data_IF_771976356718
#
_entry.id   IF_771976356718
#
_cell.length_a   1.000
_cell.length_b   1.000
_cell.length_c   1.000
_cell.angle_alpha   90.00
_cell.angle_beta   90.00
_cell.angle_gamma   90.00
#
_symmetry.space_group_name_H-M   'P 1'
#
loop_
_entity.id
_entity.type
_entity.pdbx_description
1 polymer ?
#
# COMPACT_ATOMS: atom_id res chain seq x y z
N UNK A 1 -25.90 9.80 -7.06
CA UNK A 1 -24.63 9.31 -7.35
C UNK A 1 -24.02 10.77 -7.18
N UNK A 2 -22.78 10.25 -6.55
CA UNK A 2 -21.44 11.25 -5.87
C UNK A 2 -20.97 11.37 -7.32
N UNK A 3 -20.84 12.59 -7.66
CA UNK A 3 -19.93 12.77 -9.08
C UNK A 3 -18.65 12.51 -8.39
N UNK A 4 -17.93 11.83 -9.84
CA UNK A 4 -16.60 10.62 -9.87
C UNK A 4 -15.77 11.59 -9.54
N UNK A 5 -15.29 11.51 -8.50
CA UNK A 5 -13.97 12.92 -8.08
C UNK A 5 -12.69 12.55 -8.79
N UNK A 6 -12.17 12.42 -10.29
CA UNK A 6 -10.56 12.85 -10.42
C UNK A 6 -9.75 13.51 -10.12
N UNK A 7 -8.72 12.93 -9.90
CA UNK A 7 -7.44 13.61 -9.72
C UNK A 7 -7.35 14.77 -9.98
N UNK A 8 -6.83 16.12 -9.37
CA UNK A 8 -6.44 17.31 -10.26
C UNK A 8 -5.01 16.90 -10.75
N UNK A 9 -4.65 18.17 -11.59
CA UNK A 9 -3.31 18.54 -12.07
C UNK A 9 -2.13 18.47 -11.03
N UNK A 10 -2.95 19.06 -10.01
CA UNK A 10 -1.92 18.84 -9.15
C UNK A 10 -1.56 17.55 -8.39
N UNK A 11 -2.80 17.76 -7.88
CA UNK A 11 -2.75 15.88 -7.02
C UNK A 11 -2.03 14.78 -7.83
N UNK A 12 -1.82 14.88 -9.65
CA UNK A 12 -1.09 13.75 -10.24
C UNK A 12 0.13 14.25 -10.20
N UNK A 13 -0.05 15.76 -10.18
CA UNK A 13 2.14 15.81 -10.36
C UNK A 13 2.18 15.75 -9.29
N UNK A 14 1.88 15.90 -7.72
CA UNK A 14 2.23 15.44 -6.78
C UNK A 14 2.31 13.85 -6.74
N UNK A 15 1.52 13.28 -6.98
CA UNK A 15 1.52 11.50 -6.93
C UNK A 15 3.23 11.48 -7.85
N UNK A 16 3.10 11.97 -9.34
CA UNK A 16 4.36 11.19 -9.96
C UNK A 16 5.86 11.60 -9.67
N UNK A 17 5.86 12.75 -8.81
CA UNK A 17 6.78 13.45 -8.42
C UNK A 17 7.98 12.37 -7.10
N UNK A 18 6.76 11.87 -6.48
CA UNK A 18 7.05 10.90 -5.27
C UNK A 18 7.71 10.12 -5.53
N UNK A 19 9.40 9.95 -4.91
CA UNK A 19 10.49 9.20 -5.06
C UNK A 19 10.29 7.92 -5.01
N UNK A 20 10.70 6.86 -5.84
CA UNK A 20 9.97 5.32 -5.60
C UNK A 20 11.41 4.96 -4.50
N UNK A 21 11.50 4.68 -3.70
CA UNK A 21 12.73 3.74 -2.88
C UNK A 21 13.14 2.36 -3.43
N UNK A 22 12.56 1.96 -4.22
CA UNK A 22 12.91 0.49 -4.75
C UNK A 22 13.52 0.76 -6.17
N UNK A 23 13.71 2.01 -6.59
CA UNK A 23 14.33 2.83 -7.40
C UNK A 23 15.67 2.81 -7.65
N UNK A 24 16.79 2.49 -7.55
CA UNK A 24 18.13 3.39 -7.92
C UNK A 24 18.57 4.39 -8.62
N UNK A 25 17.35 4.12 -9.54
CA UNK A 25 17.98 5.74 -10.31
C UNK A 25 17.26 6.97 -9.62
N UNK A 26 16.36 6.64 -8.31
CA UNK A 26 16.12 7.82 -7.97
C UNK A 26 16.83 7.58 -6.63
N UNK A 27 17.94 7.59 -6.28
CA UNK A 27 18.96 7.37 -5.30
C UNK A 27 18.93 5.80 -4.63
N UNK A 28 19.65 5.64 -3.18
CA UNK A 28 20.31 4.49 -2.64
C UNK A 28 19.36 4.56 -1.67
N UNK A 29 18.70 3.17 -1.46
CA UNK A 29 17.49 2.72 -0.10
C UNK A 29 17.97 1.56 0.08
N UNK A 30 17.98 1.10 1.64
CA UNK A 30 17.88 -0.39 1.92
C UNK A 30 17.10 -1.35 1.50
N UNK A 31 15.69 -0.40 1.13
CA UNK A 31 14.78 -1.19 0.01
C UNK A 31 14.99 -2.21 -1.04
N UNK A 32 15.91 -1.52 -2.05
CA UNK A 32 16.76 -2.05 -3.09
C UNK A 32 17.50 -3.23 -2.80
N UNK A 33 18.02 -2.96 -1.68
CA UNK A 33 19.18 -4.64 -0.97
C UNK A 33 18.05 -5.38 -0.66
N UNK A 34 17.14 -5.18 0.12
CA UNK A 34 16.03 -5.85 0.30
C UNK A 34 15.93 -6.97 -1.05
N UNK A 35 15.27 -6.07 -1.56
CA UNK A 35 14.57 -6.66 -3.20
C UNK A 35 15.76 -7.43 -3.61
N UNK A 36 17.14 -6.88 -3.77
CA UNK A 36 18.19 -7.72 -4.72
C UNK A 36 18.38 -9.33 -3.61
N UNK A 37 18.16 -9.33 -2.60
CA UNK A 37 18.49 -10.11 -1.59
C UNK A 37 17.07 -11.64 -1.74
N UNK A 38 16.15 -10.86 -1.83
CA UNK A 38 15.25 -11.21 -2.43
C UNK A 38 14.81 -12.19 -3.81
N UNK A 39 15.37 -11.37 -4.50
CA UNK A 39 15.41 -11.86 -6.29
C UNK A 39 16.65 -12.96 -6.25
N UNK A 40 17.21 -12.76 -5.64
CA UNK A 40 18.91 -13.44 -6.35
C UNK A 40 18.12 -14.77 -5.12
N UNK A 41 17.52 -14.53 -4.09
CA UNK A 41 17.44 -16.19 -3.61
C UNK A 41 16.34 -16.89 -3.78
N UNK A 42 15.33 -16.20 -4.86
CA UNK A 42 14.30 -16.92 -5.66
C UNK A 42 14.97 -17.35 -7.34
N UNK A 43 15.82 -16.70 -8.04
CA UNK A 43 16.65 -16.86 -8.82
C UNK A 43 17.42 -18.03 -8.91
N UNK A 44 18.17 -18.18 -7.74
CA UNK A 44 19.17 -19.37 -7.42
C UNK A 44 18.10 -20.83 -7.14
N UNK A 45 17.60 -20.73 -6.69
CA UNK A 45 16.30 -21.43 -5.94
C UNK A 45 15.79 -21.83 -7.36
N UNK A 46 15.58 -21.29 -8.30
CA UNK A 46 14.74 -21.92 -9.65
C UNK A 46 15.61 -21.75 -10.95
N UNK A 47 16.75 -21.62 -10.71
CA UNK A 47 18.13 -21.44 -11.25
C UNK A 47 17.17 -20.78 -12.56
N UNK A 48 16.76 -19.91 -12.59
CA UNK A 48 15.59 -19.23 -13.37
C UNK A 48 16.65 -17.48 -14.50
N UNK A 49 15.99 -17.36 -15.82
CA UNK A 49 16.11 -15.78 -15.59
C UNK A 49 15.31 -14.73 -14.79
N UNK A 50 16.08 -13.92 -14.85
CA UNK A 50 15.36 -12.13 -14.24
C UNK A 50 15.00 -11.57 -15.52
N UNK A 51 13.73 -10.80 -15.07
CA UNK A 51 13.11 -9.60 -16.34
C UNK A 51 12.76 -8.67 -14.85
N UNK A 52 13.04 -7.74 -14.95
CA UNK A 52 12.87 -6.50 -14.36
C UNK A 52 11.95 -5.35 -15.27
N UNK A 53 10.87 -5.34 -14.88
CA UNK A 53 9.73 -4.39 -15.31
C UNK A 53 9.22 -3.06 -14.39
N UNK A 54 9.75 -1.90 -15.09
CA UNK A 54 9.72 -0.84 -14.03
C UNK A 54 9.03 0.03 -14.91
N UNK A 55 7.63 0.44 -15.13
CA UNK A 55 6.78 1.58 -15.90
C UNK A 55 6.12 2.46 -14.76
N UNK A 56 5.91 3.92 -15.44
CA UNK A 56 5.36 4.79 -14.82
C UNK A 56 4.00 4.40 -13.94
N UNK A 57 3.28 5.03 -12.47
CA UNK A 57 2.66 4.60 -12.14
C UNK A 57 1.47 4.78 -12.87
N UNK A 58 1.24 5.27 -14.26
CA UNK A 58 -0.12 5.41 -14.75
C UNK A 58 -0.34 4.25 -15.81
N UNK A 59 -1.72 3.25 -15.03
CA UNK A 59 -1.96 2.49 -15.84
C UNK A 59 -3.61 2.35 -16.34
N UNK A 60 -4.00 1.80 -17.56
CA UNK A 60 -5.37 1.61 -17.58
C UNK A 60 -6.23 0.84 -16.68
N UNK A 61 -7.38 1.31 -16.38
CA UNK A 61 -7.96 0.52 -15.26
C UNK A 61 -8.20 -1.18 -16.12
N UNK A 62 -8.37 -1.09 -17.52
CA UNK A 62 -8.49 -2.22 -17.90
C UNK A 62 -6.82 -3.43 -17.48
N UNK A 63 -5.84 -2.74 -17.36
CA UNK A 63 -4.85 -4.06 -17.38
C UNK A 63 -4.53 -3.69 -15.20
N UNK A 64 -5.35 -2.53 -14.66
CA UNK A 64 -5.21 -2.77 -13.45
C UNK A 64 -6.22 -4.31 -12.54
N UNK A 65 -7.64 -3.82 -13.44
CA UNK A 65 -8.26 -4.69 -12.82
C UNK A 65 -8.83 -5.77 -13.50
N UNK A 66 -9.36 -5.31 -15.23
CA UNK A 66 -10.46 -6.12 -15.74
C UNK A 66 -9.39 -7.39 -16.06
N UNK A 67 -8.36 -7.15 -16.61
CA UNK A 67 -7.34 -8.25 -17.12
C UNK A 67 -6.43 -9.29 -16.13
N UNK A 68 -6.84 -9.10 -14.91
CA UNK A 68 -6.88 -9.45 -13.35
C UNK A 68 -8.32 -10.20 -12.82
N UNK A 69 -9.21 -10.58 -13.76
CA UNK A 69 -10.23 -10.51 -13.21
C UNK A 69 -11.55 -10.05 -12.57
N UNK A 70 -10.98 -8.75 -11.80
CA UNK A 70 -11.80 -8.06 -11.22
C UNK A 70 -13.28 -7.65 -11.72
N UNK A 71 -14.22 -7.69 -11.23
CA UNK A 71 -15.78 -7.25 -11.69
C UNK A 71 -15.67 -6.18 -11.50
N UNK A 72 -16.59 -5.43 -12.17
CA UNK A 72 -17.00 -3.75 -12.16
C UNK A 72 -17.80 -3.78 -10.94
N UNK A 73 -18.36 -4.38 -10.03
CA UNK A 73 -18.43 -3.78 -8.69
C UNK A 73 -18.28 -4.18 -8.02
N UNK A 74 -16.76 -4.34 -7.61
CA UNK A 74 -15.64 -5.04 -6.95
C UNK A 74 -15.47 -3.95 -6.08
N UNK A 75 -15.15 -3.88 -4.53
CA UNK A 75 -14.79 -2.82 -3.82
C UNK A 75 -13.42 -2.31 -3.91
N UNK A 76 -12.88 -3.40 -4.33
CA UNK A 76 -11.43 -2.45 -4.63
C UNK A 76 -11.59 -1.53 -5.78
N UNK A 77 -12.62 -1.61 -7.18
CA UNK A 77 -12.68 -0.64 -7.69
C UNK A 77 -13.13 1.28 -7.19
N UNK A 78 -13.71 0.78 -6.33
CA UNK A 78 -14.42 2.40 -5.77
C UNK A 78 -13.67 2.77 -5.31
N UNK A 79 -13.67 4.05 -6.01
CA UNK A 79 -13.00 5.47 -5.90
C UNK A 79 -12.46 5.63 -4.38
N UNK A 80 -13.15 5.56 -3.47
CA UNK A 80 -12.78 5.57 -2.02
C UNK A 80 -11.65 4.73 -1.34
N UNK A 81 -11.37 3.99 -2.37
CA UNK A 81 -10.00 3.16 -2.71
C UNK A 81 -8.94 3.50 -3.54
N UNK A 82 -9.30 3.86 -4.69
CA UNK A 82 -8.64 4.22 -5.58
C UNK A 82 -8.40 5.54 -6.29
N UNK A 83 -7.31 6.01 -7.08
CA UNK A 83 -7.12 7.04 -7.52
C UNK A 83 -7.12 7.04 -9.10
N UNK A 84 -8.18 7.40 -9.35
CA UNK A 84 -8.70 7.95 -10.91
C UNK A 84 -8.19 8.98 -11.28
N UNK A 85 -7.74 8.83 -12.13
CA UNK A 85 -7.32 10.22 -13.36
C UNK A 85 -8.69 10.53 -14.72
N UNK A 86 -8.65 9.51 -14.99
CA UNK A 86 -10.04 9.35 -15.68
C UNK A 86 -10.71 8.28 -16.03
N UNK A 87 -11.94 8.35 -16.53
CA UNK A 87 -12.47 7.12 -17.09
C UNK A 87 -12.06 5.28 -17.06
N UNK A 88 -10.90 5.65 -17.45
CA UNK A 88 -10.24 4.45 -17.75
C UNK A 88 -8.62 4.53 -17.79
N UNK A 89 -8.21 5.44 -16.94
CA UNK A 89 -6.52 5.50 -16.61
C UNK A 89 -7.11 6.20 -14.87
N UNK A 90 -5.42 4.92 -14.09
CA UNK A 90 -5.68 5.43 -12.57
C UNK A 90 -4.49 5.58 -12.82
N UNK A 91 -4.05 5.64 -11.63
CA UNK A 91 -2.62 5.52 -10.68
C UNK A 91 -2.91 4.07 -9.59
N UNK A 92 -1.72 2.52 -10.33
CA UNK A 92 -1.73 1.73 -9.65
C UNK A 92 -2.36 1.60 -8.77
N UNK A 93 -3.03 0.41 -8.40
CA UNK A 93 -3.49 0.09 -6.60
C UNK A 93 -2.85 -1.05 -6.54
N UNK A 94 -1.41 -1.72 -7.48
CA UNK A 94 -0.58 -3.08 -7.43
C UNK A 94 0.09 -3.38 -7.79
N UNK A 95 1.15 -3.31 -8.20
CA UNK A 95 2.01 -3.71 -8.67
C UNK A 95 1.46 -5.40 -9.88
N UNK A 96 0.70 -5.71 -9.90
CA UNK A 96 0.23 -6.62 -10.40
C UNK A 96 -0.16 -6.05 -11.68
N UNK A 97 -0.77 -4.64 -11.84
CA UNK A 97 -1.39 -4.27 -12.89
C UNK A 97 -0.65 -4.30 -14.09
N UNK A 98 1.05 -4.67 -13.96
CA UNK A 98 1.49 -4.43 -14.98
C UNK A 98 1.56 -6.05 -16.05
N UNK A 99 1.43 -6.98 -15.16
CA UNK A 99 1.83 -8.52 -14.99
C UNK A 99 0.72 -8.70 -16.36
N UNK A 100 -0.36 -8.46 -17.35
CA UNK A 100 -0.97 -8.67 -18.14
C UNK A 100 -0.57 -7.79 -19.83
N UNK A 101 0.39 -7.38 -19.48
CA UNK A 101 1.21 -6.37 -20.23
C UNK A 101 1.87 -6.85 -20.38
N UNK A 102 3.01 -7.40 -19.45
CA UNK A 102 4.09 -7.79 -19.57
C UNK A 102 4.12 -9.43 -19.88
N UNK A 103 3.41 -10.10 -19.47
CA UNK A 103 3.35 -11.61 -19.73
C UNK A 103 2.81 -11.58 -21.51
N UNK A 104 2.03 -10.57 -22.20
CA UNK A 104 2.27 -10.42 -23.72
C UNK A 104 3.93 -10.88 -24.57
N UNK A 105 4.65 -10.41 -23.97
CA UNK A 105 5.98 -10.31 -24.63
C UNK A 105 6.68 -11.93 -24.46
N UNK A 106 5.55 -12.97 -23.71
CA UNK A 106 6.02 -14.21 -24.27
C UNK A 106 5.35 -15.17 -25.08
N UNK A 107 4.67 -14.54 -25.66
CA UNK A 107 3.98 -15.08 -26.91
C UNK A 107 5.08 -15.38 -28.05
N UNK A 108 4.85 -17.00 -28.62
CA UNK A 108 5.47 -17.52 -29.53
C UNK A 108 6.98 -18.07 -28.65
N UNK A 109 7.33 -17.56 -27.82
CA UNK A 109 8.55 -18.02 -26.74
C UNK A 109 8.01 -19.80 -26.39
N UNK A 110 9.21 -20.44 -26.31
CA UNK A 110 9.54 -21.33 -25.76
C UNK A 110 10.45 -21.78 -24.58
N UNK A 111 11.00 -22.68 -24.05
CA UNK A 111 12.05 -22.94 -22.73
C UNK A 111 12.70 -21.77 -21.91
N UNK A 112 10.79 -21.41 -21.89
CA UNK A 112 11.13 -20.00 -20.65
C UNK A 112 10.92 -20.52 -19.24
N UNK A 113 11.75 -20.51 -18.34
CA UNK A 113 11.68 -20.26 -16.89
C UNK A 113 12.51 -19.01 -16.20
N UNK A 114 11.25 -17.84 -15.90
CA UNK A 114 11.74 -16.42 -15.91
C UNK A 114 11.11 -15.91 -14.92
N UNK A 115 11.97 -15.00 -13.90
CA UNK A 115 11.33 -14.26 -12.71
C UNK A 115 11.00 -13.09 -13.14
N UNK A 116 9.71 -12.83 -13.24
CA UNK A 116 9.31 -11.24 -13.43
C UNK A 116 9.61 -10.45 -12.10
N UNK A 117 10.15 -9.48 -11.81
CA UNK A 117 9.98 -8.56 -10.75
C UNK A 117 9.66 -7.37 -11.49
N UNK A 118 8.94 -6.68 -10.51
CA UNK A 118 7.80 -5.52 -11.00
C UNK A 118 7.87 -4.67 -9.44
N UNK A 119 8.78 -4.05 -9.03
CA UNK A 119 8.54 -3.16 -8.45
C UNK A 119 7.78 -1.67 -8.40
N UNK A 120 7.35 -1.48 -7.12
CA UNK A 120 7.69 0.43 -7.37
C UNK A 120 6.36 0.64 -6.49
N UNK A 121 6.05 2.08 -6.61
CA UNK A 121 5.00 2.70 -5.58
C UNK A 121 3.34 2.06 -6.40
N UNK A 122 2.69 1.73 -5.30
CA UNK A 122 0.99 1.82 -5.53
C UNK A 122 0.37 2.89 -4.99
N UNK A 123 -0.88 3.15 -5.50
CA UNK A 123 -1.54 4.73 -4.84
C UNK A 123 -2.61 4.26 -4.46
N UNK A 124 -2.93 3.54 -2.97
CA UNK A 124 -4.46 3.38 -2.34
C UNK A 124 -4.72 4.87 -1.40
N UNK A 125 -5.88 4.66 -1.20
CA UNK A 125 -6.48 5.62 -0.12
C UNK A 125 -6.72 4.07 1.04
N UNK A 126 -5.72 5.03 2.15
CA UNK A 126 -5.57 4.17 3.28
C UNK A 126 -5.93 4.81 4.59
N UNK A 127 -6.00 4.09 5.54
CA UNK A 127 -5.11 5.33 7.55
C UNK A 127 -4.62 5.63 7.25
N UNK A 128 -4.45 6.76 8.25
CA UNK A 128 -3.27 7.24 8.72
C UNK A 128 -2.42 6.88 10.53
N UNK A 129 -1.63 5.98 10.32
CA UNK A 129 -0.84 5.04 11.19
C UNK A 129 0.32 5.08 11.14
N UNK A 130 1.17 4.44 11.90
CA UNK A 130 2.74 4.11 11.79
C UNK A 130 3.24 2.93 10.99
N UNK A 131 2.26 2.56 10.38
CA UNK A 131 2.52 1.18 9.38
C UNK A 131 1.80 1.39 8.12
N UNK A 132 0.89 2.27 8.26
CA UNK A 132 0.17 2.62 6.74
C UNK A 132 0.65 4.15 6.09
N UNK A 133 0.79 3.97 4.88
CA UNK A 133 0.73 5.42 4.10
C UNK A 133 -0.14 5.07 2.66
N UNK A 134 -0.28 5.79 1.88
CA UNK A 134 -1.11 6.06 1.28
C UNK A 134 -0.26 5.53 -0.44
N UNK A 135 0.64 6.01 -0.10
CA UNK A 135 1.83 5.23 -1.16
C UNK A 135 2.82 4.50 -0.63
N UNK A 136 2.17 3.65 -0.22
CA UNK A 136 3.06 2.42 -0.23
C UNK A 136 3.90 1.80 -1.83
N UNK A 137 4.91 0.85 -1.29
CA UNK A 137 6.02 0.26 -2.42
C UNK A 137 5.49 -1.52 -2.14
N UNK A 138 5.23 -1.77 -3.46
CA UNK A 138 4.78 -3.51 -3.52
C UNK A 138 6.49 -3.79 -4.23
N UNK A 139 6.27 -5.03 -4.64
CA UNK A 139 6.30 -5.98 -5.80
C UNK A 139 6.00 -6.78 -5.53
N UNK A 140 6.16 -7.58 -7.20
CA UNK A 140 5.62 -8.62 -7.86
C UNK A 140 6.36 -9.44 -7.94
N UNK A 141 6.48 -10.65 -7.86
CA UNK A 141 7.49 -11.35 -8.31
C UNK A 141 6.73 -12.40 -8.87
N UNK A 142 6.85 -12.99 -10.14
CA UNK A 142 5.60 -13.62 -10.62
C UNK A 142 7.30 -14.49 -11.75
N UNK A 143 6.74 -15.85 -11.56
CA UNK A 143 7.68 -16.96 -12.05
C UNK A 143 6.97 -17.55 -12.90
N UNK A 144 7.23 -17.19 -14.54
CA UNK A 144 6.43 -17.83 -15.92
C UNK A 144 7.83 -18.95 -16.01
N UNK A 145 6.77 -20.02 -16.56
CA UNK A 145 7.31 -21.01 -17.30
C UNK A 145 6.24 -21.86 -18.44
N UNK A 146 7.21 -21.89 -19.40
CA UNK A 146 6.57 -22.69 -20.43
C UNK A 146 6.77 -24.26 -20.26
N UNK A 147 5.90 -24.64 -18.96
CA UNK A 147 5.53 -25.84 -18.46
C UNK A 147 3.60 -25.81 -18.24
N UNK A 148 3.24 -26.97 -18.88
CA UNK A 148 1.59 -27.33 -18.19
C UNK A 148 1.39 -27.51 -16.63
N UNK A 149 2.44 -27.06 -16.41
CA UNK A 149 2.39 -27.66 -14.45
C UNK A 149 2.98 -26.73 -13.67
N UNK A 150 2.79 -26.17 -12.99
CA UNK A 150 3.50 -25.34 -11.30
C UNK A 150 2.65 -25.66 -10.10
N UNK A 151 3.13 -26.54 -8.91
CA UNK A 151 2.27 -27.08 -8.22
C UNK A 151 2.09 -25.99 -6.71
N UNK A 152 1.40 -26.66 -5.79
CA UNK A 152 1.45 -25.90 -4.46
C UNK A 152 2.95 -26.39 -3.74
N UNK A 153 3.50 -27.27 -4.11
CA UNK A 153 4.91 -27.60 -3.55
C UNK A 153 5.98 -26.79 -4.02
N UNK A 154 6.02 -26.02 -5.36
CA UNK A 154 6.69 -25.20 -6.08
C UNK A 154 6.17 -23.85 -4.88
N UNK A 155 4.78 -23.58 -4.60
CA UNK A 155 4.95 -22.35 -3.93
C UNK A 155 5.06 -22.63 -2.17
N UNK A 156 5.03 -23.81 -2.07
CA UNK A 156 5.41 -23.65 -1.01
C UNK A 156 6.96 -23.29 -0.42
N UNK A 157 7.73 -24.24 -1.73
CA UNK A 157 9.08 -23.87 -1.94
C UNK A 157 9.85 -22.34 -1.85
N UNK A 158 8.74 -21.04 -2.31
CA UNK A 158 8.71 -20.39 -2.85
C UNK A 158 8.62 -18.89 -2.05
N UNK A 159 7.51 -19.68 -0.97
CA UNK A 159 7.08 -19.06 -0.01
C UNK A 159 8.12 -18.95 1.34
N UNK A 160 8.54 -20.54 1.54
CA UNK A 160 9.85 -20.89 1.96
C UNK A 160 10.78 -19.65 2.44
N UNK A 161 11.73 -19.78 0.56
CA UNK A 161 12.66 -18.79 0.65
C UNK A 161 12.43 -17.38 0.72
N UNK A 162 10.82 -16.83 -0.03
CA UNK A 162 10.71 -15.39 0.50
C UNK A 162 10.47 -15.46 2.29
N UNK A 163 10.35 -15.88 3.07
CA UNK A 163 10.70 -15.46 4.28
C UNK A 163 11.76 -15.75 4.70
N UNK A 164 12.66 -16.78 4.54
CA UNK A 164 14.40 -17.15 4.82
C UNK A 164 14.91 -15.42 4.45
N UNK A 165 14.66 -15.40 3.27
CA UNK A 165 15.14 -14.18 2.86
C UNK A 165 14.63 -12.89 3.46
N UNK A 166 13.62 -12.28 4.17
CA UNK A 166 13.35 -11.18 4.07
C UNK A 166 13.87 -11.46 5.66
N UNK A 167 13.21 -12.52 6.32
CA UNK A 167 13.42 -12.51 7.91
C UNK A 167 13.88 -13.78 8.34
N UNK A 168 15.12 -14.06 8.26
CA UNK A 168 16.08 -15.71 7.80
C UNK A 168 15.78 -16.19 10.02
N UNK A 169 15.18 -17.62 10.00
CA UNK A 169 14.74 -18.12 10.66
C UNK A 169 13.39 -17.63 11.39
N UNK A 170 12.32 -16.92 11.06
CA UNK A 170 11.36 -16.54 11.51
C UNK A 170 10.56 -17.86 11.22
N UNK A 171 9.57 -18.30 12.03
CA UNK A 171 8.21 -18.95 11.97
C UNK A 171 7.78 -18.21 10.97
N UNK A 172 6.58 -18.94 10.15
CA UNK A 172 5.62 -18.72 9.18
C UNK A 172 4.71 -19.60 9.07
N UNK A 173 3.56 -18.86 8.70
CA UNK A 173 2.48 -19.82 8.27
C UNK A 173 1.65 -19.49 7.27
N UNK A 174 0.61 -19.99 7.12
CA UNK A 174 -0.32 -19.97 5.74
C UNK A 174 -1.67 -20.24 5.68
N UNK A 175 -2.25 -18.68 5.05
CA UNK A 175 -4.05 -18.68 5.85
C UNK A 175 -4.36 -18.78 3.49
N UNK A 176 -5.60 -19.69 3.31
CA UNK A 176 -6.57 -19.22 2.60
C UNK A 176 -6.94 -18.56 2.34
N UNK A 177 -6.36 -17.74 0.55
CA UNK A 177 -7.00 -16.35 0.43
C UNK A 177 -8.00 -16.54 -0.82
N UNK A 178 -8.58 -15.82 -1.37
CA UNK A 178 -9.23 -15.85 -3.00
C UNK A 178 -8.63 -14.43 -3.77
N UNK A 179 -7.79 -14.69 -4.52
CA UNK A 179 -7.57 -13.54 -5.54
C UNK A 179 -8.35 -13.56 -7.10
N UNK A 180 -8.88 -12.79 -7.69
CA UNK A 180 -9.65 -13.59 -9.23
C UNK A 180 -8.10 -13.69 -10.14
N UNK A 181 -6.65 -13.08 -9.60
CA UNK A 181 -6.01 -13.66 -10.57
C UNK A 181 -5.65 -15.04 -10.64
N UNK A 182 -5.67 -15.70 -9.19
CA UNK A 182 -4.70 -16.70 -8.76
C UNK A 182 -5.37 -18.00 -8.38
N UNK A 183 -5.45 -19.35 -8.38
CA UNK A 183 -5.50 -20.27 -7.74
C UNK A 183 -5.08 -20.75 -6.56
N UNK A 184 -5.45 -21.07 -5.72
CA UNK A 184 -5.12 -21.83 -4.51
C UNK A 184 -3.77 -20.59 -3.25
N UNK A 185 -4.76 -19.49 -3.43
CA UNK A 185 -4.01 -18.23 -2.87
C UNK A 185 -3.92 -18.41 -1.58
N UNK A 186 -2.95 -18.54 -1.01
CA UNK A 186 -1.95 -17.77 0.03
C UNK A 186 -1.55 -16.91 0.34
N UNK A 187 -2.10 -16.40 1.98
CA UNK A 187 -1.78 -15.22 2.88
C UNK A 187 -0.64 -15.75 3.44
N UNK A 188 0.62 -14.96 3.53
CA UNK A 188 2.00 -15.54 4.28
C UNK A 188 1.62 -14.75 5.21
N UNK A 189 1.90 -15.17 6.89
CA UNK A 189 2.05 -14.79 8.21
C UNK A 189 3.30 -14.90 8.89
N UNK A 190 4.35 -14.31 9.33
CA UNK A 190 5.64 -14.66 9.81
C UNK A 190 5.30 -13.99 11.24
N UNK A 191 5.69 -14.72 12.28
CA UNK A 191 5.84 -14.48 13.86
C UNK A 191 6.94 -13.83 14.10
N UNK A 192 6.53 -12.37 14.72
CA UNK A 192 7.71 -11.34 14.87
C UNK A 192 7.02 -10.84 16.10
N UNK A 193 7.87 -10.65 17.02
CA UNK A 193 7.91 -9.88 18.49
C UNK A 193 6.14 -10.67 19.33
N UNK A 194 6.16 -11.77 19.27
CA UNK A 194 4.75 -12.52 19.86
C UNK A 194 3.40 -12.38 19.21
N UNK A 195 3.94 -11.70 17.88
CA UNK A 195 2.32 -11.66 17.17
C UNK A 195 2.83 -12.24 15.65
N UNK A 196 1.17 -12.72 15.19
CA UNK A 196 1.36 -13.15 13.66
C UNK A 196 1.20 -11.62 12.79
N UNK A 197 2.12 -11.49 11.59
CA UNK A 197 2.08 -10.44 10.53
C UNK A 197 1.83 -10.86 9.64
N UNK A 198 1.01 -10.04 8.81
CA UNK A 198 1.33 -10.83 7.52
C UNK A 198 2.28 -10.14 6.28
N UNK A 199 2.88 -11.08 5.78
CA UNK A 199 4.22 -10.63 4.73
C UNK A 199 4.13 -10.38 3.46
N UNK A 200 3.03 -11.45 3.02
CA UNK A 200 2.69 -11.62 1.61
C UNK A 200 1.53 -11.96 1.22
N UNK A 201 1.19 -12.23 -0.24
CA UNK A 201 -0.30 -12.96 -0.81
C UNK A 201 0.70 -13.93 -1.87
N UNK A 202 0.48 -15.21 -1.95
CA UNK A 202 0.84 -15.72 -3.50
C UNK A 202 0.17 -16.62 -4.18
N UNK A 203 0.33 -17.56 -5.01
CA UNK A 203 -0.73 -18.66 -5.98
C UNK A 203 0.09 -18.81 -7.22
N UNK A 204 -0.73 -19.71 -7.47
CA UNK A 204 -0.79 -20.29 -8.98
C UNK A 204 -1.21 -19.29 -10.03
N UNK A 205 -0.54 -18.91 -10.90
CA UNK A 205 -1.16 -17.73 -11.79
C UNK A 205 -2.44 -18.40 -12.33
N UNK A 206 -3.74 -17.83 -12.57
CA UNK A 206 -4.86 -18.17 -12.72
C UNK A 206 -4.72 -18.03 -14.54
N UNK A 207 -5.54 -19.19 -15.03
CA UNK A 207 -5.36 -19.51 -16.57
C UNK A 207 -5.97 -18.70 -17.51
N UNK A 208 -7.01 -18.09 -17.20
CA UNK A 208 -7.61 -16.87 -17.46
C UNK A 208 -6.53 -15.58 -17.82
N UNK A 209 -5.80 -15.77 -16.66
CA UNK A 209 -4.60 -14.19 -16.95
C UNK A 209 -4.09 -14.57 -18.08
N UNK A 210 -3.60 -16.10 -18.01
CA UNK A 210 -2.52 -16.83 -19.38
C UNK A 210 -3.09 -16.21 -20.23
N UNK A 211 -4.07 -16.43 -20.83
CA UNK A 211 -4.99 -17.26 -21.84
C UNK A 211 -5.70 -15.19 -22.38
N UNK A 212 -5.74 -14.75 -21.81
CA UNK A 212 -5.65 -13.02 -21.86
C UNK A 212 -4.69 -12.24 -22.00
N UNK A 213 -3.16 -12.69 -21.55
CA UNK A 213 -2.10 -12.44 -22.04
C UNK A 213 -1.55 -12.93 -23.62
N UNK A 214 -2.76 -14.25 -24.08
CA UNK A 214 -2.13 -15.03 -25.16
C UNK A 214 -0.91 -16.20 -25.64
N UNK A 215 -1.32 -16.53 -23.68
CA UNK A 215 -0.56 -17.87 -23.33
C UNK A 215 -1.53 -19.39 -23.30
N UNK A 216 -1.22 -20.22 -23.97
CA UNK A 216 -2.01 -21.09 -23.87
C UNK A 216 -1.90 -22.04 -22.21
N UNK A 217 -2.28 -22.50 -21.29
CA UNK A 217 -2.58 -22.66 -20.19
C UNK A 217 -2.36 -24.15 -20.07
N UNK A 218 -2.24 -25.04 -21.11
CA UNK A 218 -1.87 -26.34 -20.95
C UNK A 218 -0.20 -26.46 -21.19
N UNK A 219 0.66 -24.91 -21.96
CA UNK A 219 2.18 -25.41 -22.01
C UNK A 219 2.49 -24.12 -21.24
N UNK A 220 2.04 -23.12 -20.72
CA UNK A 220 2.01 -22.20 -19.87
C UNK A 220 1.91 -22.49 -17.96
N UNK A 221 2.40 -21.80 -17.22
CA UNK A 221 2.11 -22.19 -15.93
C UNK A 221 2.87 -21.26 -14.87
N UNK A 222 2.85 -20.78 -14.02
CA UNK A 222 3.57 -20.32 -13.48
C UNK A 222 3.24 -19.95 -11.68
N UNK A 223 3.88 -19.23 -10.87
CA UNK A 223 3.61 -18.75 -9.64
C UNK A 223 3.45 -17.34 -9.42
N UNK A 224 2.37 -16.53 -8.28
CA UNK A 224 2.25 -15.01 -8.15
C UNK A 224 2.59 -14.89 -6.94
N UNK A 225 3.52 -13.73 -6.77
CA UNK A 225 3.50 -13.04 -5.06
C UNK A 225 3.64 -11.94 -5.44
N UNK A 226 2.80 -11.25 -4.77
CA UNK A 226 3.14 -9.92 -4.28
C UNK A 226 3.34 -9.64 -3.09
N UNK A 227 4.04 -8.75 -2.77
CA UNK A 227 4.98 -8.57 -1.25
C UNK A 227 5.14 -7.10 -0.93
N UNK A 228 4.80 -6.56 0.50
CA UNK A 228 4.83 -5.14 0.31
C UNK A 228 5.91 -4.85 1.23
N UNK A 229 6.86 -3.99 0.42
CA UNK A 229 8.06 -4.09 0.27
C UNK A 229 8.88 -2.97 1.70
N UNK A 230 7.61 -1.91 1.97
CA UNK A 230 7.66 -1.22 3.03
C UNK A 230 7.82 -1.88 4.45
N UNK A 231 6.18 -3.11 4.36
CA UNK A 231 6.53 -3.53 5.62
C UNK A 231 7.71 -4.89 5.57
N UNK A 232 7.94 -5.50 4.93
CA UNK A 232 8.80 -6.21 4.83
C UNK A 232 10.39 -5.69 4.86
N UNK A 233 10.84 -4.48 4.55
CA UNK A 233 11.88 -3.60 5.15
C UNK A 233 11.90 -3.36 6.89
N UNK A 234 10.38 -2.71 6.91
CA UNK A 234 10.38 -2.98 8.49
C UNK A 234 10.22 -3.22 9.51
N UNK A 235 10.22 -4.64 9.23
CA UNK A 235 10.41 -6.13 9.83
C UNK A 235 11.66 -6.78 9.94
N UNK A 236 12.17 -6.64 8.58
CA UNK A 236 13.47 -6.62 8.49
C UNK A 236 14.89 -6.13 9.83
N UNK A 237 14.17 -4.86 9.54
CA UNK A 237 15.57 -3.83 10.95
C UNK A 237 14.54 -3.44 11.85
N UNK A 238 13.03 -3.72 12.29
CA UNK A 238 12.56 -3.52 13.49
C UNK A 238 11.76 -1.70 13.33
N UNK A 239 12.14 -1.49 12.44
CA UNK A 239 11.83 -0.20 12.22
C UNK A 239 10.14 0.37 12.55
N UNK A 240 10.37 1.33 13.53
CA UNK A 240 9.24 1.47 14.53
C UNK A 240 7.91 1.97 13.62
N UNK A 241 8.24 2.91 12.80
CA UNK A 241 7.59 3.76 12.59
C UNK A 241 7.75 3.66 10.71
N UNK A 242 6.49 3.54 9.93
CA UNK A 242 6.97 3.81 7.84
C UNK A 242 7.62 5.28 8.19
N UNK A 243 7.21 6.01 8.71
CA UNK A 243 7.73 7.64 8.18
C UNK A 243 9.26 7.44 8.45
N UNK A 244 9.60 6.83 8.29
CA UNK A 244 11.33 6.41 8.82
C UNK A 244 11.64 6.41 7.81
N UNK A 245 11.04 5.49 6.42
CA UNK A 245 11.70 4.76 5.50
C UNK A 245 11.86 6.34 4.43
N UNK A 246 11.00 7.12 4.42
CA UNK A 246 11.31 8.58 3.60
C UNK A 246 11.61 9.80 4.21
N UNK A 247 12.43 9.77 5.70
CA UNK A 247 13.23 10.60 6.17
C UNK A 247 14.16 11.09 5.93
N UNK A 248 14.03 12.70 5.73
CA UNK A 248 15.47 13.08 5.25
C UNK A 248 16.12 13.24 6.44
N UNK A 249 15.81 13.09 7.58
CA UNK A 249 16.77 13.58 8.68
C UNK A 249 18.48 12.86 8.87
N UNK A 250 19.56 13.46 8.44
CA UNK A 250 20.65 12.94 8.74
C UNK A 250 20.80 11.17 9.52
N UNK A 251 20.29 11.00 10.74
CA UNK A 251 20.70 9.95 11.77
C UNK A 251 19.50 8.79 11.13
N UNK A 252 18.61 9.22 10.90
CA UNK A 252 17.71 8.31 10.20
C UNK A 252 18.13 8.03 8.80
N UNK A 253 18.18 8.67 8.33
CA UNK A 253 18.49 8.66 6.37
C UNK A 253 19.75 7.80 6.33
N UNK A 254 21.11 7.88 7.17
CA UNK A 254 21.99 6.95 6.87
C UNK A 254 21.61 5.73 7.18
N UNK A 255 20.63 5.56 8.11
CA UNK A 255 20.00 3.69 8.51
C UNK A 255 19.29 3.22 6.83
N UNK A 256 18.95 4.10 6.39
CA UNK A 256 18.31 3.49 5.31
C UNK A 256 19.16 3.13 4.31
N UNK A 257 20.75 2.90 4.16
CA UNK A 257 21.98 2.05 3.43
C UNK A 257 22.12 1.06 3.62
N UNK A 258 21.46 0.50 4.87
CA UNK A 258 22.20 -1.04 4.51
C UNK A 258 20.59 -1.81 5.22
N UNK A 259 21.12 -3.12 5.23
CA UNK A 259 20.06 -4.12 6.25
C UNK A 259 20.09 -4.15 7.81
N UNK A 260 20.97 -3.46 8.53
CA UNK A 260 21.52 -3.46 9.71
C UNK A 260 19.86 -3.52 10.83
N UNK A 261 19.72 -3.92 11.74
CA UNK A 261 18.98 -3.37 12.96
C UNK A 261 18.47 -1.51 13.00
N UNK A 262 17.27 -1.88 13.46
CA UNK A 262 17.05 -0.38 13.47
C UNK A 262 17.69 0.36 14.64
N UNK A 263 18.67 1.46 14.48
CA UNK A 263 18.96 2.06 16.06
C UNK A 263 17.75 3.19 16.26
N UNK A 264 17.86 3.23 17.50
CA UNK A 264 16.73 4.16 17.95
C UNK A 264 17.00 5.62 18.03
N UNK A 265 16.58 6.54 17.08
CA UNK A 265 16.96 8.02 17.11
C UNK A 265 15.80 8.33 18.17
N UNK A 266 16.31 9.20 19.74
CA UNK A 266 15.36 10.02 20.64
C UNK A 266 13.85 10.21 19.62
N UNK A 267 13.36 9.19 20.92
CA UNK A 267 11.68 9.71 20.62
C UNK A 267 11.22 11.26 21.03
N UNK A 268 10.77 11.97 20.44
CA UNK A 268 10.19 13.21 20.41
C UNK A 268 8.91 13.24 20.79
N UNK A 269 8.36 14.15 22.58
CA UNK A 269 7.33 13.71 23.50
C UNK A 269 6.10 14.21 21.85
N UNK A 270 4.90 13.55 21.80
CA UNK A 270 3.87 13.07 20.75
C UNK A 270 3.17 14.16 21.97
N UNK A 271 2.02 14.94 20.80
CA UNK A 271 1.17 15.73 21.22
C UNK A 271 -0.39 15.29 21.06
N UNK A 272 -1.38 15.16 21.24
CA UNK A 272 -3.07 14.65 20.60
C UNK A 272 -3.97 16.04 21.05
N UNK A 273 -4.78 15.96 19.35
CA UNK A 273 -5.49 16.83 19.67
C UNK A 273 -6.74 16.18 19.32
N UNK A 274 -8.25 16.46 19.81
CA UNK A 274 -9.45 15.59 19.61
C UNK A 274 -10.21 16.86 18.60
N UNK A 275 -10.75 16.63 17.67
CA UNK A 275 -11.58 17.27 16.88
C UNK A 275 -12.97 16.35 16.50
N UNK A 276 -13.93 17.18 16.74
CA UNK A 276 -15.29 16.65 16.61
C UNK A 276 -15.91 17.41 15.49
N UNK A 277 -16.03 16.72 13.93
CA UNK A 277 -16.54 17.15 12.48
C UNK A 277 -17.59 16.18 12.29
N UNK A 278 -18.28 17.18 11.29
CA UNK A 278 -19.64 16.22 10.92
C UNK A 278 -19.32 16.08 9.82
N UNK A 279 -19.99 14.73 9.35
CA UNK A 279 -19.19 14.20 8.26
C UNK A 279 -21.00 13.23 7.70
N UNK A 280 -20.25 12.89 6.29
CA UNK A 280 -21.65 12.13 5.67
C UNK A 280 -21.60 10.60 6.18
N UNK A 281 -23.00 10.01 6.60
CA UNK A 281 -22.80 8.53 6.93
C UNK A 281 -22.01 7.52 6.06
N UNK A 282 -21.68 7.63 4.93
CA UNK A 282 -21.22 7.02 4.32
C UNK A 282 -19.46 7.09 4.03
N UNK A 283 -18.66 8.24 4.71
CA UNK A 283 -17.51 8.27 4.80
C UNK A 283 -17.02 7.34 5.91
N UNK A 284 -15.78 6.82 5.74
CA UNK A 284 -14.68 5.98 6.47
C UNK A 284 -13.50 6.32 6.77
N UNK A 285 -12.76 5.32 7.71
CA UNK A 285 -11.24 6.08 8.16
C UNK A 285 -10.25 6.39 7.31
N UNK A 286 -9.92 5.37 5.98
CA UNK A 286 -9.03 5.82 5.08
C UNK A 286 -9.47 7.12 4.34
N UNK A 287 -10.79 7.25 3.87
CA UNK A 287 -11.49 8.79 2.96
C UNK A 287 -11.20 9.77 4.15
N UNK A 288 -11.37 9.63 5.34
CA UNK A 288 -10.73 10.61 6.23
C UNK A 288 -9.10 10.52 6.15
N UNK A 289 -8.78 9.73 6.21
CA UNK A 289 -7.04 9.57 6.42
C UNK A 289 -6.35 10.34 5.02
N UNK A 290 -7.21 10.25 3.43
CA UNK A 290 -6.87 10.59 2.25
C UNK A 290 -6.96 12.32 2.25
N UNK A 291 -8.36 12.72 3.00
CA UNK A 291 -8.79 14.19 3.06
C UNK A 291 -7.75 14.93 4.10
N UNK A 292 -7.30 14.46 5.13
CA UNK A 292 -6.19 14.69 5.95
C UNK A 292 -5.10 14.97 5.21
N UNK A 293 -4.12 13.71 4.78
CA UNK A 293 -3.18 14.11 4.24
C UNK A 293 -3.16 14.66 2.92
N UNK A 294 -4.14 15.06 1.68
CA UNK A 294 -3.96 16.31 0.74
C UNK A 294 -4.10 17.68 1.96
N UNK A 295 -4.89 18.02 2.95
CA UNK A 295 -4.89 18.84 3.68
C UNK A 295 -3.41 19.68 3.81
N UNK A 296 -2.53 18.51 4.24
CA UNK A 296 -1.37 18.63 4.81
C UNK A 296 0.17 19.14 4.32
N UNK A 297 -0.30 17.60 3.06
CA UNK A 297 0.57 17.85 1.63
C UNK A 297 2.38 17.43 2.47
N UNK A 298 2.80 18.22 2.22
CA UNK A 298 4.19 17.92 2.67
C UNK A 298 4.68 17.74 5.17
N UNK A 299 3.24 18.44 5.06
CA UNK A 299 3.51 18.40 6.41
C UNK A 299 2.60 16.87 7.50
N UNK A 300 2.35 16.27 6.17
CA UNK A 300 1.56 15.04 6.80
C UNK A 300 2.17 14.35 7.17
N UNK A 301 3.66 14.16 7.41
CA UNK A 301 4.80 13.18 8.15
C UNK A 301 4.89 14.32 9.22
N UNK A 302 3.99 15.14 9.66
CA UNK A 302 4.07 15.03 11.06
C UNK A 302 3.12 14.38 11.80
N UNK A 303 2.39 13.89 11.02
CA UNK A 303 1.11 13.32 12.04
C UNK A 303 1.55 11.51 12.23
N UNK A 304 1.76 11.14 13.38
CA UNK A 304 1.56 9.44 13.71
C UNK A 304 0.54 8.47 13.35
N UNK A 305 -0.60 9.37 13.96
CA UNK A 305 -1.59 8.70 13.51
C UNK A 305 -3.02 9.37 14.16
N UNK A 306 -4.22 8.98 12.56
CA UNK A 306 -5.61 9.88 12.76
C UNK A 306 -6.57 8.87 12.94
N UNK A 307 -7.10 8.61 14.54
CA UNK A 307 -8.13 8.23 14.67
C UNK A 307 -9.37 7.70 15.05
N UNK A 308 -9.88 7.41 14.57
CA UNK A 308 -11.58 7.77 14.75
C UNK A 308 -11.96 6.69 15.97
N UNK A 309 -12.26 7.97 17.35
CA UNK A 309 -13.21 7.38 18.11
C UNK A 309 -14.13 6.75 18.33
N UNK A 310 -14.87 7.71 17.92
CA UNK A 310 -16.44 7.05 17.50
C UNK A 310 -17.17 7.86 16.34
N UNK A 311 -18.28 7.07 16.01
CA UNK A 311 -19.86 7.69 15.35
C UNK A 311 -20.43 7.44 16.15
N UNK A 312 -21.41 9.00 15.83
CA UNK A 312 -22.58 9.47 16.46
C UNK A 312 -23.51 9.85 15.33
N UNK A 313 -24.75 9.41 15.33
CA UNK A 313 -25.59 9.54 13.73
C UNK A 313 -26.24 10.74 14.53
N UNK A 314 -26.72 11.73 13.77
CA UNK A 314 -27.54 12.85 14.07
C UNK A 314 -28.64 12.72 14.87
N UNK A 315 -29.82 11.21 14.61
CA UNK A 315 -30.82 10.98 15.34
C UNK A 315 -30.20 10.48 17.06
N UNK A 316 -29.40 10.03 17.21
CA UNK A 316 -28.47 9.59 18.44
C UNK A 316 -27.86 10.91 19.02
N UNK A 317 -27.77 12.32 18.77
CA UNK A 317 -27.27 12.92 19.53
C UNK A 317 -28.19 14.10 20.46
N UNK A 318 -27.70 14.51 21.55
CA UNK A 318 -28.44 15.54 22.06
C UNK A 318 -28.79 16.26 21.36
N UNK A 319 -29.89 16.85 21.51
CA UNK A 319 -30.36 18.29 21.12
C UNK A 319 -29.53 19.90 20.67
N UNK A 320 -28.84 19.72 22.15
CA UNK A 320 -28.44 20.70 22.53
C UNK A 320 -26.44 20.71 21.34
N UNK A 321 -26.41 19.14 21.19
CA UNK A 321 -25.05 19.16 20.44
C UNK A 321 -25.28 19.03 18.94
N UNK A 322 -26.70 18.71 18.35
CA UNK A 322 -27.16 18.68 17.35
C UNK A 322 -27.58 20.48 16.48
N UNK A 323 -27.55 21.21 17.65
CA UNK A 323 -27.89 22.97 17.38
C UNK A 323 -26.32 23.26 17.26
N UNK A 324 -25.06 22.97 18.24
CA UNK A 324 -24.37 23.31 18.07
C UNK A 324 -23.37 22.84 16.62
N UNK A 325 -23.48 21.98 16.65
CA UNK A 325 -22.59 21.40 15.38
C UNK A 325 -23.86 21.53 14.31
N UNK A 326 -24.94 21.89 14.00
CA UNK A 326 -25.61 21.99 13.17
C UNK A 326 -25.91 20.77 12.01
N UNK A 327 -26.08 19.91 12.53
CA UNK A 327 -25.71 19.02 11.89
C UNK A 327 -27.48 18.44 11.80
N UNK A 328 -27.10 17.78 10.36
CA UNK A 328 -28.67 17.39 9.59
C UNK A 328 -28.88 16.09 9.54
N UNK A 329 -29.55 15.32 9.28
CA UNK A 329 -30.11 14.19 8.81
C UNK A 329 -29.38 13.46 7.79
N UNK A 330 -28.43 12.04 7.41
CA UNK A 330 -27.63 11.87 6.76
C UNK A 330 -26.07 12.17 6.65
N UNK A 331 -26.15 12.96 8.01
CA UNK A 331 -24.89 12.72 8.67
C UNK A 331 -24.61 12.48 10.38
N UNK A 332 -23.27 12.11 10.41
CA UNK A 332 -22.85 11.69 11.64
C UNK A 332 -22.20 12.78 11.89
N UNK A 333 -21.48 13.11 13.54
CA UNK A 333 -20.64 13.16 14.10
C UNK A 333 -19.56 12.27 14.43
N UNK A 334 -18.59 12.14 13.60
CA UNK A 334 -17.19 11.79 14.53
C UNK A 334 -16.01 12.04 14.82
N UNK A 335 -15.87 11.87 16.19
CA UNK A 335 -14.86 12.01 17.38
C UNK A 335 -13.55 11.79 16.54
N UNK A 336 -12.24 12.46 16.35
CA UNK A 336 -11.36 12.03 15.76
C UNK A 336 -10.23 12.40 16.72
N UNK A 337 -8.91 11.27 16.91
CA UNK A 337 -7.67 12.25 17.99
C UNK A 337 -7.17 11.74 16.76
N UNK A 338 -6.39 13.02 16.69
CA UNK A 338 -4.58 13.87 16.01
C UNK A 338 -3.23 13.17 16.89
N UNK A 339 -2.68 12.43 16.40
CA UNK A 339 -1.39 11.64 17.39
C UNK A 339 -0.43 12.50 16.39
N UNK A 340 -0.18 13.83 16.83
CA UNK A 340 0.87 14.62 16.72
C UNK A 340 2.35 13.98 17.03
N UNK A 341 2.92 13.36 16.23
CA UNK A 341 4.52 13.13 16.89
C UNK A 341 5.78 13.57 15.35
N UNK A 342 6.03 14.65 15.18
CA UNK A 342 7.07 14.40 14.11
C UNK A 342 8.06 13.80 14.94
N UNK A 343 9.20 13.29 13.57
CA UNK A 343 10.56 12.42 13.73
C UNK A 343 11.21 13.07 14.18
N UNK A 344 11.64 14.41 13.65
CA UNK A 344 12.75 15.62 14.06
C UNK A 344 12.62 16.53 14.81
N UNK A 345 11.49 17.32 14.98
CA UNK A 345 11.59 18.31 16.31
C UNK A 345 10.24 17.83 16.96
N UNK A 346 10.09 18.66 18.17
CA UNK A 346 9.04 18.93 18.95
C UNK A 346 8.29 20.04 18.42
N UNK A 347 6.82 19.94 18.18
CA UNK A 347 5.99 20.84 18.07
C UNK A 347 5.60 21.55 18.75
N UNK A 348 5.58 23.12 18.63
CA UNK A 348 4.86 24.28 19.89
C UNK A 348 3.69 23.89 19.71
N UNK A 349 3.05 24.14 20.82
CA UNK A 349 1.26 23.87 21.53
C UNK A 349 0.54 24.56 20.16
N UNK A 350 0.76 25.94 19.81
CA UNK A 350 0.58 27.01 18.70
C UNK A 350 0.44 26.38 17.27
N UNK A 351 1.75 25.47 17.05
CA UNK A 351 1.69 24.26 15.79
C UNK A 351 0.90 23.39 15.76
N UNK A 352 0.80 22.85 17.19
CA UNK A 352 -0.16 21.65 17.15
C UNK A 352 -1.68 21.84 16.67
N UNK A 353 -2.03 23.27 17.61
CA UNK A 353 -2.89 23.86 17.40
C UNK A 353 -3.65 24.22 15.68
N UNK A 354 -2.73 24.42 14.72
CA UNK A 354 -2.26 25.37 13.57
C UNK A 354 -2.81 24.33 12.61
N UNK A 355 -1.59 23.23 12.73
CA UNK A 355 -2.24 21.91 12.57
C UNK A 355 -3.77 20.97 12.37
N UNK A 356 -4.34 21.04 13.76
CA UNK A 356 -5.68 20.44 14.35
C UNK A 356 -6.68 21.43 13.35
N UNK A 357 -6.57 22.56 12.99
CA UNK A 357 -7.19 23.91 12.74
C UNK A 357 -7.71 23.58 11.06
N UNK A 358 -6.47 23.14 10.45
CA UNK A 358 -6.04 23.01 8.99
C UNK A 358 -6.94 21.45 8.69
N UNK A 359 -6.76 20.60 9.83
CA UNK A 359 -7.40 19.43 9.26
C UNK A 359 -8.75 19.41 9.59
N UNK A 360 -9.08 20.13 10.80
CA UNK A 360 -10.74 20.34 11.07
C UNK A 360 -11.26 20.81 9.65
N UNK A 361 -10.26 22.30 8.72
CA UNK A 361 -11.00 22.94 7.85
C UNK A 361 -11.51 22.22 6.47
N UNK A 362 -10.64 20.70 6.50
CA UNK A 362 -10.71 19.99 5.21
C UNK A 362 -11.21 18.67 5.76
N UNK A 363 -11.89 18.36 6.84
CA UNK A 363 -12.75 17.03 7.21
C UNK A 363 -14.10 17.52 7.59
N UNK A 364 -14.75 19.24 8.30
CA UNK A 364 -15.88 19.33 8.05
C UNK A 364 -16.65 19.69 7.38
N UNK A 365 -17.66 19.26 7.15
CA UNK A 365 -18.43 19.40 6.37
C UNK A 365 -20.06 20.06 6.94
N UNK A 366 -20.00 20.36 8.25
CA UNK A 366 -20.92 21.00 9.30
C UNK A 366 -20.75 22.62 8.85
N UNK A 367 -21.52 23.31 9.27
CA UNK A 367 -21.43 25.34 9.53
C UNK A 367 -20.27 25.07 10.18
N UNK A 368 -19.57 26.33 9.83
CA UNK A 368 -18.28 26.39 10.24
C UNK A 368 -18.81 27.37 11.51
N UNK A 369 -18.18 26.97 12.86
CA UNK A 369 -18.38 27.92 14.37
C UNK A 369 -17.85 29.81 13.94
N UNK A 370 -19.03 30.62 14.24
CA UNK A 370 -19.10 31.86 14.06
C UNK A 370 -17.83 32.32 14.71
#
# INVERSE_FOLDING_TARGET
>A
MSALSYLTPDQLAGALKLRDLSDPDQGAHSMQLLLEELVTALQQQWDSSVRWVRNPPLVAVHDNYDRLGYGPGDVTRAQRYTRYVSPTVLLRTHTSAELPTALQDYRGRSDVDELLVVPGLVHRRDVVDRTHVGEPHQVDLWRIRSTPRTTDEDMLGMIGTLVDAVLPGARWQTTHVEHPYTLGGRQVDVHTEGRWLELAECGRIHPEVLHGAGLDPQTWSGLALGLGLDRALMLRKSIPDIRCLRSSEPRIAAQMLDLQPWQHVSSLPGTRRDISVVLDDSEDDETIGDRVRTALGKDADLLEAVEVLSWTRCEDLPAAARDRLGITAGRSNALIRLHIRPLVRTLTSAEANDLRNTIYLAVHEGPMPS
#
